data_IF_554879877810
#
_entry.id   IF_554879877810
#
_cell.length_a   1.000
_cell.length_b   1.000
_cell.length_c   1.000
_cell.angle_alpha   90.00
_cell.angle_beta   90.00
_cell.angle_gamma   90.00
#
_symmetry.space_group_name_H-M   'P 1'
#
loop_
_entity.id
_entity.type
_entity.pdbx_description
1 polymer ?
#
# COMPACT_ATOMS: atom_id res chain seq x y z
N UNK A 1 -18.92 -8.09 10.53
CA UNK A 1 -17.61 -8.54 11.04
C UNK A 1 -16.36 -8.04 10.48
N UNK A 2 -15.75 -8.77 8.95
CA UNK A 2 -14.51 -8.27 8.56
C UNK A 2 -14.83 -6.84 7.37
N UNK A 3 -16.38 -7.01 7.14
CA UNK A 3 -16.56 -5.04 6.83
C UNK A 3 -16.35 -3.91 7.45
N UNK A 4 -16.95 -4.17 8.62
CA UNK A 4 -16.87 -2.98 9.67
C UNK A 4 -15.35 -2.97 10.27
N UNK A 5 -14.51 -3.72 9.72
CA UNK A 5 -12.91 -3.60 10.22
C UNK A 5 -12.29 -2.94 9.17
N UNK A 6 -12.70 -3.42 7.30
CA UNK A 6 -12.31 -3.05 6.68
C UNK A 6 -12.38 -1.67 6.59
N UNK A 7 -13.79 -1.12 6.86
CA UNK A 7 -13.99 0.75 6.96
C UNK A 7 -13.33 1.33 8.22
N UNK A 8 -13.38 0.33 8.90
CA UNK A 8 -12.42 1.13 9.84
C UNK A 8 -11.15 1.73 10.32
N UNK A 9 -10.49 0.36 9.07
CA UNK A 9 -9.04 1.02 9.07
C UNK A 9 -8.81 1.75 7.68
N UNK A 10 -9.83 1.89 6.38
CA UNK A 10 -9.76 3.39 5.99
C UNK A 10 -9.73 4.48 6.21
N UNK A 11 -10.79 4.48 7.56
CA UNK A 11 -11.11 5.68 7.97
C UNK A 11 -10.09 5.93 8.99
N UNK A 12 -9.15 5.04 9.07
CA UNK A 12 -7.93 5.64 10.52
C UNK A 12 -6.77 6.36 8.86
N UNK A 13 -6.58 5.36 8.04
CA UNK A 13 -6.35 5.93 6.69
C UNK A 13 -6.66 7.42 6.57
N UNK A 14 -7.18 7.64 6.29
CA UNK A 14 -8.00 9.35 5.96
C UNK A 14 -7.53 9.86 6.81
N UNK A 15 -7.87 9.50 8.20
CA UNK A 15 -7.56 11.01 9.00
C UNK A 15 -6.09 10.87 9.36
N UNK A 16 -4.89 10.12 9.11
CA UNK A 16 -3.68 9.83 8.67
C UNK A 16 -3.63 10.90 7.65
N UNK A 17 -3.47 10.68 6.91
CA UNK A 17 -3.21 11.60 5.43
C UNK A 17 -3.95 13.01 5.83
N UNK A 18 -5.19 13.22 6.42
CA UNK A 18 -5.73 14.14 6.34
C UNK A 18 -4.79 15.62 7.73
N UNK A 19 -4.25 14.91 8.70
CA UNK A 19 -3.08 15.29 9.33
C UNK A 19 -1.88 15.63 8.93
N UNK A 20 -1.58 14.59 8.31
CA UNK A 20 0.01 14.70 7.68
C UNK A 20 0.17 16.14 6.68
N UNK A 21 -1.43 16.37 5.88
CA UNK A 21 -1.33 17.18 4.99
C UNK A 21 -2.20 18.65 5.19
N UNK A 22 -2.59 18.62 6.64
CA UNK A 22 -2.75 19.98 7.43
C UNK A 22 -1.09 20.29 8.05
N UNK A 23 -0.46 19.63 8.93
CA UNK A 23 1.14 20.12 9.00
C UNK A 23 1.54 20.47 7.42
N UNK A 24 1.41 19.49 6.77
CA UNK A 24 2.25 20.16 5.58
C UNK A 24 2.02 21.87 5.10
N UNK A 25 1.12 21.64 5.00
CA UNK A 25 0.29 23.11 4.82
C UNK A 25 0.87 24.28 5.69
N UNK A 26 0.69 24.17 6.77
CA UNK A 26 1.22 24.37 7.96
C UNK A 26 2.27 24.79 7.72
N UNK A 27 3.18 24.02 7.26
CA UNK A 27 4.63 24.17 7.67
C UNK A 27 5.17 25.12 6.53
N UNK A 28 4.28 24.42 5.32
CA UNK A 28 4.41 25.40 4.36
C UNK A 28 4.58 27.24 4.01
N UNK A 29 3.60 27.64 4.89
CA UNK A 29 3.64 28.83 5.29
C UNK A 29 4.41 29.75 6.58
N UNK A 30 4.89 28.60 7.20
CA UNK A 30 5.54 29.18 8.48
C UNK A 30 7.33 29.01 8.11
N UNK A 31 7.69 27.74 7.08
CA UNK A 31 9.25 27.78 6.91
C UNK A 31 9.80 28.08 5.98
N UNK A 32 10.49 28.94 5.78
CA UNK A 32 11.48 29.64 4.71
C UNK A 32 12.86 29.37 4.59
N UNK A 33 13.33 29.25 3.39
CA UNK A 33 14.65 28.80 2.97
C UNK A 33 14.37 27.58 1.80
N UNK A 34 15.35 26.58 1.85
CA UNK A 34 15.36 25.45 1.21
C UNK A 34 14.20 24.22 1.62
N UNK A 35 13.90 23.98 2.84
CA UNK A 35 12.95 23.58 3.58
C UNK A 35 11.66 24.18 3.12
N UNK A 36 11.45 25.26 3.16
CA UNK A 36 9.74 25.87 2.92
C UNK A 36 9.78 25.68 1.32
N UNK A 37 11.02 26.04 0.71
CA UNK A 37 10.49 26.07 -1.03
C UNK A 37 10.26 24.14 -1.54
N UNK A 38 11.28 23.59 -0.91
CA UNK A 38 10.74 22.06 -0.52
C UNK A 38 9.41 21.82 -0.62
N UNK A 39 8.64 21.91 0.53
CA UNK A 39 7.30 21.81 1.48
C UNK A 39 6.41 22.31 0.06
N UNK A 40 6.58 23.35 -0.42
CA UNK A 40 5.74 24.40 -1.39
C UNK A 40 5.66 23.29 -2.64
N UNK A 41 6.92 23.06 -3.40
CA UNK A 41 6.89 22.01 -4.59
C UNK A 41 6.27 20.84 -4.05
N UNK A 42 6.43 19.82 -3.23
CA UNK A 42 5.78 18.65 -2.83
C UNK A 42 4.35 18.54 -2.69
N UNK A 43 3.73 20.19 -2.50
CA UNK A 43 2.52 20.45 -1.97
C UNK A 43 1.59 20.78 -3.23
N UNK A 44 2.50 21.33 -4.52
CA UNK A 44 2.15 22.36 -5.66
C UNK A 44 0.99 20.95 -6.71
N UNK A 45 1.46 19.98 -6.60
CA UNK A 45 0.16 19.18 -7.45
C UNK A 45 -0.96 18.67 -6.82
N UNK A 46 -1.32 18.77 -5.41
CA UNK A 46 -2.59 18.99 -4.78
C UNK A 46 -3.49 20.31 -5.26
N UNK A 47 -2.61 21.16 -6.08
CA UNK A 47 -3.89 22.67 -6.88
C UNK A 47 -4.59 21.49 -7.54
N UNK A 48 -4.26 20.71 -8.23
CA UNK A 48 -5.16 19.97 -8.98
C UNK A 48 -6.11 18.91 -8.27
N UNK A 49 -7.64 19.30 -8.69
CA UNK A 49 -8.66 17.87 -8.33
C UNK A 49 -8.24 17.08 -8.64
N UNK A 50 -7.44 16.59 -10.08
CA UNK A 50 -7.54 15.12 -10.63
C UNK A 50 -6.29 14.38 -9.67
N UNK A 51 -4.98 15.48 -9.30
CA UNK A 51 -4.13 15.01 -8.61
C UNK A 51 -4.50 13.96 -7.62
N UNK A 52 -5.64 15.34 -6.81
CA UNK A 52 -6.08 14.82 -5.25
C UNK A 52 -7.02 13.36 -5.67
N UNK A 53 -7.47 13.19 -6.50
CA UNK A 53 -8.72 11.97 -7.32
C UNK A 53 -7.68 10.98 -7.16
N UNK A 54 -7.12 10.58 -8.04
CA UNK A 54 -5.26 10.15 -8.48
C UNK A 54 -4.94 9.56 -7.36
N UNK A 55 -4.20 10.86 -6.06
CA UNK A 55 -3.37 10.66 -4.91
C UNK A 55 -4.86 9.21 -4.08
N UNK A 56 -5.81 9.77 -3.94
CA UNK A 56 -6.62 8.80 -3.05
C UNK A 56 -6.96 7.76 -3.53
N UNK A 57 -7.01 7.45 -4.86
CA UNK A 57 -7.16 6.07 -5.07
C UNK A 57 -5.80 5.47 -4.98
N UNK A 58 -5.28 5.68 -5.47
CA UNK A 58 -3.85 4.92 -4.83
C UNK A 58 -3.35 4.84 -3.60
N UNK A 59 -3.61 5.64 -2.74
CA UNK A 59 -3.42 5.78 -1.09
C UNK A 59 -4.38 4.47 -0.69
N UNK A 60 -5.95 4.37 -1.02
CA UNK A 60 -6.83 3.65 -0.87
C UNK A 60 -6.77 2.45 -0.59
N UNK A 61 -5.98 2.14 -2.48
CA UNK A 61 -6.10 1.22 -3.05
C UNK A 61 -4.98 0.17 -2.16
N UNK A 62 -3.79 1.33 -2.27
CA UNK A 62 -2.37 0.89 -1.53
C UNK A 62 -2.66 0.49 0.03
N UNK A 63 -3.35 1.12 1.03
CA UNK A 63 -3.72 0.72 2.02
C UNK A 63 -4.36 -0.32 2.38
N UNK A 64 -5.57 -0.79 1.46
CA UNK A 64 -6.05 -1.69 0.97
C UNK A 64 -5.46 -2.94 0.87
N UNK A 65 -4.39 -2.62 0.15
CA UNK A 65 -3.91 -4.08 -0.01
C UNK A 65 -2.65 -4.28 0.93
N UNK A 66 -2.10 -3.51 1.72
CA UNK A 66 -1.19 -3.69 2.73
C UNK A 66 -2.36 -3.92 4.03
N UNK A 67 -3.21 -3.48 4.15
CA UNK A 67 -4.15 -3.96 5.64
C UNK A 67 -4.61 -5.70 5.27
N UNK A 68 -4.23 -5.94 4.02
CA UNK A 68 -5.25 -7.59 3.51
C UNK A 68 -3.98 -8.29 3.88
N UNK A 69 -2.93 -7.88 3.50
CA UNK A 69 -1.39 -8.83 3.77
C UNK A 69 -1.32 -8.93 5.60
N UNK A 70 -1.13 -7.87 6.30
CA UNK A 70 -0.96 -7.71 7.60
C UNK A 70 -2.36 -8.70 8.36
N UNK A 71 -3.81 -8.56 7.68
CA UNK A 71 -4.91 -8.84 8.28
C UNK A 71 -4.41 -11.06 7.95
N UNK A 72 -4.01 -11.24 6.96
CA UNK A 72 -3.66 -12.26 6.69
C UNK A 72 -2.43 -13.05 7.88
N UNK A 73 -1.69 -11.84 8.44
CA UNK A 73 -0.70 -12.52 8.78
C UNK A 73 -1.07 -12.83 10.49
N UNK A 74 -2.29 -11.50 10.81
CA UNK A 74 -3.08 -11.98 12.27
C UNK A 74 -4.24 -13.23 12.02
N UNK A 75 -4.49 -13.18 11.17
CA UNK A 75 -5.15 -14.81 11.15
C UNK A 75 -4.38 -15.91 11.55
N UNK A 76 -3.37 -16.09 10.69
CA UNK A 76 -2.14 -16.83 10.97
C UNK A 76 -1.39 -17.86 11.88
N UNK A 77 -1.68 -16.14 12.68
CA UNK A 77 -0.17 -16.25 13.95
C UNK A 77 -1.30 -16.62 15.08
N UNK A 78 -0.82 -17.85 16.18
CA UNK A 78 -1.03 -17.84 17.30
C UNK A 78 -0.73 -17.27 18.57
N UNK A 79 0.17 -16.21 18.02
CA UNK A 79 0.98 -15.68 19.25
C UNK A 79 1.30 -14.28 18.62
N UNK A 80 1.52 -12.95 19.51
CA UNK A 80 2.28 -11.73 18.85
C UNK A 80 3.75 -12.18 18.77
N UNK A 81 4.37 -13.00 19.07
CA UNK A 81 5.68 -13.50 18.79
C UNK A 81 6.08 -14.15 17.29
N UNK A 82 5.10 -14.86 17.16
CA UNK A 82 4.03 -15.84 15.64
C UNK A 82 4.10 -14.47 14.48
N UNK A 83 3.25 -13.44 14.85
CA UNK A 83 3.02 -12.39 13.99
C UNK A 83 4.14 -11.57 13.62
N UNK A 84 5.19 -11.53 14.73
CA UNK A 84 6.62 -10.46 14.55
C UNK A 84 7.68 -10.90 13.51
N UNK A 85 7.09 -12.10 13.75
CA UNK A 85 8.13 -12.77 12.80
C UNK A 85 7.94 -13.15 11.34
N UNK A 86 6.80 -13.49 10.87
CA UNK A 86 6.08 -12.93 9.47
C UNK A 86 6.32 -11.23 9.34
N UNK A 87 6.31 -9.98 10.29
CA UNK A 87 5.86 -8.81 9.72
C UNK A 87 6.98 -8.16 9.88
N UNK A 88 8.06 -8.60 10.43
CA UNK A 88 9.45 -7.98 9.68
C UNK A 88 10.16 -8.41 8.30
N UNK A 89 9.95 -10.07 7.96
CA UNK A 89 10.40 -9.72 6.29
C UNK A 89 9.56 -9.03 5.50
N UNK A 90 7.85 -9.10 5.92
CA UNK A 90 6.80 -8.23 4.97
C UNK A 90 7.28 -6.48 4.67
N UNK A 91 7.48 -6.06 5.66
CA UNK A 91 7.85 -4.59 6.41
C UNK A 91 9.20 -4.85 5.54
N UNK A 92 9.96 -5.31 5.56
CA UNK A 92 11.38 -4.73 4.86
C UNK A 92 10.95 -4.71 3.22
N UNK A 93 10.01 -6.19 2.53
CA UNK A 93 9.88 -6.08 1.41
C UNK A 93 9.31 -5.01 0.79
N UNK A 94 7.81 -4.76 1.51
CA UNK A 94 7.24 -3.40 1.58
C UNK A 94 7.92 -1.95 1.40
N UNK A 95 8.95 -1.97 1.85
CA UNK A 95 10.18 -0.65 2.36
C UNK A 95 11.08 -0.68 1.53
N UNK A 96 10.98 -1.44 0.61
CA UNK A 96 12.47 -1.38 -0.24
C UNK A 96 11.86 -0.26 -0.95
N UNK A 97 10.69 -0.16 -2.20
CA UNK A 97 10.86 1.33 -2.99
C UNK A 97 11.11 2.93 -2.27
N UNK A 98 11.27 3.02 -0.80
CA UNK A 98 11.55 4.22 -0.44
C UNK A 98 12.87 4.41 -0.61
N UNK A 99 13.74 3.69 -0.77
CA UNK A 99 15.16 4.12 -1.18
C UNK A 99 15.15 4.59 -2.53
N UNK A 100 14.78 3.85 -3.07
CA UNK A 100 14.62 3.99 -5.00
C UNK A 100 13.91 5.22 -5.19
N UNK A 101 12.99 5.64 -4.40
CA UNK A 101 12.04 6.70 -4.30
C UNK A 101 13.23 8.16 -4.26
N UNK A 102 13.32 7.82 -2.62
CA UNK A 102 14.87 9.23 -2.37
C UNK A 102 15.71 9.20 -3.35
N UNK A 103 16.40 8.45 -3.55
CA UNK A 103 17.02 8.32 -4.78
C UNK A 103 16.95 9.09 -5.98
N UNK A 104 15.42 8.76 -6.67
CA UNK A 104 15.13 9.28 -7.53
C UNK A 104 14.57 11.17 -7.79
N UNK A 105 14.19 11.33 -6.31
CA UNK A 105 13.72 12.99 -6.02
C UNK A 105 14.89 13.36 -5.87
N UNK A 106 15.69 12.68 -5.38
CA UNK A 106 17.14 13.89 -4.57
C UNK A 106 18.01 14.06 -5.93
N UNK A 107 18.12 12.94 -6.69
CA UNK A 107 19.87 12.81 -7.25
C UNK A 107 19.11 12.92 -8.76
N UNK A 108 17.60 11.99 -8.95
CA UNK A 108 17.28 11.55 -11.01
C UNK A 108 18.04 10.44 -10.94
N UNK A 109 18.81 9.82 -9.90
CA UNK A 109 19.31 8.50 -10.42
C UNK A 109 18.04 7.46 -9.83
N UNK A 110 17.64 6.60 -10.49
CA UNK A 110 16.70 5.41 -10.10
C UNK A 110 15.73 6.08 -11.10
N UNK A 111 15.26 7.20 -11.72
CA UNK A 111 13.86 7.32 -12.48
C UNK A 111 13.49 6.10 -13.36
N UNK A 112 14.28 5.49 -13.71
CA UNK A 112 14.11 4.20 -14.66
C UNK A 112 13.53 2.76 -13.47
N UNK A 113 14.08 3.18 -12.60
CA UNK A 113 13.87 2.00 -11.51
C UNK A 113 12.49 2.48 -10.75
N UNK A 114 11.99 3.54 -10.62
CA UNK A 114 10.57 4.01 -10.64
C UNK A 114 9.19 3.92 -11.06
N UNK A 115 9.97 4.03 -12.36
CA UNK A 115 9.25 4.02 -13.42
C UNK A 115 8.56 1.99 -13.65
N UNK A 116 9.42 1.25 -13.19
CA UNK A 116 9.17 -0.16 -13.56
C UNK A 116 8.50 -0.66 -12.42
N UNK A 117 8.87 -0.48 -11.03
CA UNK A 117 8.18 -0.67 -9.86
C UNK A 117 6.97 -0.17 -9.55
N UNK A 118 6.65 1.27 -10.53
CA UNK A 118 5.15 1.69 -11.15
C UNK A 118 4.39 0.85 -11.37
N UNK A 119 4.65 -0.73 -11.89
CA UNK A 119 4.06 -1.78 -12.42
C UNK A 119 3.67 -3.11 -11.60
N UNK A 120 4.17 -2.99 -10.61
CA UNK A 120 4.47 -3.97 -9.58
C UNK A 120 3.52 -3.70 -8.21
N UNK A 121 2.10 -4.13 -8.12
CA UNK A 121 1.14 -3.50 -7.39
C UNK A 121 1.71 -3.45 -6.11
N UNK A 122 2.58 -4.25 -5.40
CA UNK A 122 3.03 -4.21 -3.97
C UNK A 122 3.87 -2.68 -3.96
N UNK A 123 4.47 -2.41 -4.86
CA UNK A 123 5.20 -1.05 -4.95
C UNK A 123 4.64 -0.03 -5.78
N UNK A 124 3.63 -0.41 -6.40
CA UNK A 124 2.42 0.51 -6.98
C UNK A 124 2.01 1.67 -6.36
N UNK A 125 1.23 2.15 -5.45
CA UNK A 125 1.06 2.75 -4.66
C UNK A 125 2.00 3.84 -4.34
N UNK A 126 2.87 3.41 -4.00
CA UNK A 126 4.41 4.52 -3.36
C UNK A 126 5.09 4.81 -4.13
N UNK A 127 5.16 4.27 -5.46
CA UNK A 127 6.19 5.27 -6.62
C UNK A 127 5.28 5.77 -7.38
N UNK A 128 4.19 5.52 -7.49
CA UNK A 128 3.05 6.57 -8.26
C UNK A 128 2.58 7.75 -7.60
N UNK A 129 2.27 7.59 -6.27
CA UNK A 129 2.41 8.53 -5.48
C UNK A 129 3.43 9.59 -5.33
N UNK A 130 4.52 9.41 -5.49
CA UNK A 130 5.77 9.64 -5.48
C UNK A 130 6.88 10.55 -7.10
N UNK A 131 5.53 10.22 -8.04
CA UNK A 131 5.60 10.42 -9.22
C UNK A 131 4.61 11.78 -9.39
N UNK A 132 3.68 11.49 -8.85
CA UNK A 132 2.45 12.31 -9.49
C UNK A 132 3.01 13.98 -9.50
N UNK A 133 3.50 14.33 -8.92
CA UNK A 133 4.27 16.05 -9.02
C UNK A 133 5.22 15.68 -10.39
N UNK A 134 5.49 14.82 -11.03
CA UNK A 134 6.56 14.64 -12.38
C UNK A 134 5.95 14.82 -13.25
N UNK A 135 4.82 15.02 -13.29
CA UNK A 135 4.07 14.91 -14.71
C UNK A 135 3.95 13.19 -15.48
N UNK A 136 2.92 12.08 -14.63
CA UNK A 136 3.05 10.81 -15.10
C UNK A 136 1.82 10.79 -16.16
N UNK A 137 2.33 10.26 -17.46
CA UNK A 137 1.10 10.01 -18.69
C UNK A 137 -0.25 9.51 -18.21
N UNK A 138 -1.44 9.79 -18.65
CA UNK A 138 -2.73 9.33 -18.08
C UNK A 138 -2.88 8.02 -18.62
N UNK A 139 -2.06 7.49 -19.35
CA UNK A 139 -2.12 5.85 -19.59
C UNK A 139 -1.06 5.08 -18.33
N UNK A 140 -0.03 5.41 -18.11
CA UNK A 140 0.99 5.00 -17.07
C UNK A 140 -0.30 4.50 -15.87
N UNK A 141 -0.72 6.24 -15.49
CA UNK A 141 -2.05 6.26 -14.23
C UNK A 141 -3.12 4.68 -14.59
N UNK A 142 -3.63 5.06 -15.64
CA UNK A 142 -4.77 3.69 -15.81
C UNK A 142 -4.43 2.29 -15.81
N UNK A 143 -3.48 2.33 -16.36
CA UNK A 143 -2.50 0.79 -16.74
C UNK A 143 -2.19 0.53 -15.10
N UNK A 144 -1.59 1.27 -14.24
CA UNK A 144 -0.86 0.85 -12.64
C UNK A 144 -1.99 1.20 -12.18
N UNK A 145 -3.31 1.67 -12.39
CA UNK A 145 -4.38 1.79 -11.27
C UNK A 145 -4.86 0.09 -11.67
N UNK A 146 -5.36 -0.20 -13.15
CA UNK A 146 -5.95 -1.33 -13.21
C UNK A 146 -5.33 -2.61 -12.73
N UNK A 147 -3.99 -2.31 -12.94
CA UNK A 147 -3.04 -3.85 -12.35
C UNK A 147 -3.22 -3.75 -10.67
N UNK A 148 -2.99 -2.60 -10.07
CA UNK A 148 -2.96 -2.64 -8.75
C UNK A 148 -4.71 -3.20 -8.04
N UNK A 149 -5.64 -2.75 -9.15
CA UNK A 149 -6.66 -3.07 -8.95
C UNK A 149 -7.37 -4.83 -9.04
N UNK A 150 -6.69 -5.38 -10.23
CA UNK A 150 -6.41 -6.83 -10.25
C UNK A 150 -5.75 -7.15 -9.28
N UNK A 151 -4.66 -7.07 -9.00
CA UNK A 151 -3.89 -7.55 -7.47
C UNK A 151 -5.13 -7.92 -6.34
N UNK A 152 -5.47 -6.17 -5.77
CA UNK A 152 -6.59 -6.57 -4.61
C UNK A 152 -7.73 -7.17 -4.73
N UNK A 153 -7.88 -7.52 -6.01
CA UNK A 153 -8.94 -8.32 -6.33
C UNK A 153 -8.42 -10.04 -5.89
N UNK A 154 -7.38 -10.60 -6.42
CA UNK A 154 -6.67 -11.75 -6.43
C UNK A 154 -6.77 -11.94 -4.84
N UNK A 155 -5.76 -10.63 -4.15
CA UNK A 155 -5.29 -10.75 -3.07
C UNK A 155 -7.04 -10.81 -1.60
N UNK A 156 -8.05 -10.18 -2.34
CA UNK A 156 -9.09 -10.65 -1.38
C UNK A 156 -9.76 -11.37 -1.44
N UNK A 157 -9.51 -12.92 -2.46
CA UNK A 157 -9.66 -13.90 -2.57
C UNK A 157 -9.03 -14.95 -2.04
N UNK A 158 -7.66 -14.49 -1.94
CA UNK A 158 -6.56 -15.37 -1.30
C UNK A 158 -6.69 -15.18 0.69
N UNK A 159 -6.89 -13.73 0.84
CA UNK A 159 -7.63 -13.43 1.69
C UNK A 159 -8.82 -14.07 2.71
N UNK A 160 -9.86 -14.10 2.12
CA UNK A 160 -10.71 -14.69 2.26
C UNK A 160 -10.32 -16.37 2.27
N UNK A 161 -9.60 -17.72 1.70
CA UNK A 161 -9.23 -18.39 1.80
C UNK A 161 -8.55 -18.62 3.26
N UNK A 162 -7.28 -17.06 3.13
CA UNK A 162 -6.58 -17.91 4.59
C UNK A 162 -7.61 -17.99 5.76
N UNK A 163 -8.52 -16.73 6.12
CA UNK A 163 -9.54 -16.73 6.81
C UNK A 163 -10.57 -18.11 7.05
N UNK A 164 -11.00 -18.51 6.00
CA UNK A 164 -11.25 -19.75 6.11
C UNK A 164 -10.98 -20.66 6.69
N UNK A 165 -9.59 -20.92 6.22
CA UNK A 165 -8.16 -21.90 6.74
C UNK A 165 -8.01 -22.01 8.54
N UNK A 166 -8.01 -20.36 8.81
CA UNK A 166 -7.99 -19.93 10.44
C UNK A 166 -8.97 -20.51 11.10
N UNK A 167 -10.37 -20.42 11.01
CA UNK A 167 -11.39 -20.69 11.46
C UNK A 167 -11.41 -22.06 11.32
N UNK A 168 -11.18 -23.01 10.45
CA UNK A 168 -11.66 -24.68 10.31
C UNK A 168 -10.48 -25.09 11.20
N UNK A 169 -9.34 -24.42 11.44
CA UNK A 169 -8.19 -24.93 11.83
C UNK A 169 -8.18 -24.26 13.99
N UNK A 170 -9.11 -23.99 13.71
CA UNK A 170 -9.11 -23.29 15.51
C UNK A 170 -8.92 -24.70 16.05
N UNK A 171 -7.99 -24.91 16.79
CA UNK A 171 -7.70 -26.21 17.30
C UNK A 171 -6.26 -27.15 17.13
N UNK A 172 -6.21 -27.30 15.89
CA UNK A 172 -5.03 -27.66 15.21
C UNK A 172 -3.67 -27.03 14.14
N UNK A 173 -2.54 -27.02 14.67
CA UNK A 173 -1.76 -26.32 14.01
C UNK A 173 -1.70 -26.67 12.24
N UNK A 174 -1.91 -25.23 11.62
CA UNK A 174 -2.25 -24.90 10.06
C UNK A 174 -0.89 -25.81 9.24
N UNK A 175 -0.13 -26.81 8.98
CA UNK A 175 0.97 -27.17 7.90
C UNK A 175 0.76 -26.64 6.88
N UNK A 176 1.72 -26.32 6.74
CA UNK A 176 1.88 -25.72 4.81
C UNK A 176 1.16 -26.57 3.58
N UNK A 177 1.70 -27.65 4.03
CA UNK A 177 1.18 -28.93 3.08
C UNK A 177 -0.46 -28.86 2.98
N UNK A 178 -1.36 -28.41 4.02
CA UNK A 178 -2.71 -28.46 4.48
C UNK A 178 -3.32 -27.54 3.55
N UNK A 179 -2.46 -26.47 3.72
CA UNK A 179 -2.59 -25.52 2.63
C UNK A 179 -2.39 -25.64 1.17
N UNK A 180 -1.58 -26.43 0.79
CA UNK A 180 -1.20 -26.75 -0.41
C UNK A 180 -2.21 -27.42 -1.17
N UNK A 181 -2.81 -28.70 -0.24
CA UNK A 181 -3.75 -29.28 -0.17
C UNK A 181 -5.22 -28.41 -1.05
N UNK A 182 -5.67 -27.75 0.08
CA UNK A 182 -7.30 -26.94 -0.08
C UNK A 182 -6.68 -26.06 -1.61
N UNK A 183 -5.84 -25.38 -1.97
CA UNK A 183 -5.47 -24.75 -3.31
C UNK A 183 -5.38 -25.70 -4.42
N UNK A 184 -5.62 -27.09 -4.18
CA UNK A 184 -6.04 -27.84 -5.31
C UNK A 184 -7.30 -28.59 -5.26
N UNK A 185 -8.09 -28.07 -4.24
CA UNK A 185 -9.78 -28.53 -4.60
C UNK A 185 -10.27 -27.29 -4.95
N UNK A 186 -10.59 -27.78 -6.15
CA UNK A 186 -11.76 -26.84 -7.29
C UNK A 186 -13.42 -26.97 -6.28
N UNK A 187 -13.75 -25.66 -6.65
CA UNK A 187 -15.27 -25.83 -5.97
C UNK A 187 -16.10 -26.20 -6.53
N UNK A 188 -16.64 -27.38 -5.58
CA UNK A 188 -18.01 -28.15 -6.04
C UNK A 188 -19.43 -27.41 -6.66
#
# INVERSE_FOLDING_TARGET
LLYGKLAGTVAVGLTMVLVWALCAAGAAFVTQGAVGTFLRMALAPLASPWIILVMLYFFLAGYLMVSMILLAIGAMSDSMRDAQSYLTPVLMIIAMPFTIVAQGILSNTGATALKVLTWIPLYTPFTMLARLGGGVSVWEIVGSALTLALFIAIEFVLLARVFRASLLNAGQKPNLAALARLMRREPA
#
